data_IF_811601072940
#
_entry.id   IF_811601072940
#
_cell.length_a   1.000
_cell.length_b   1.000
_cell.length_c   1.000
_cell.angle_alpha   90.00
_cell.angle_beta   90.00
_cell.angle_gamma   90.00
#
_symmetry.space_group_name_H-M   'P 1'
#
loop_
_entity.id
_entity.type
_entity.pdbx_description
1 polymer ?
#
# COMPACT_ATOMS: atom_id res chain seq x y z
N UNK A 1 -4.45 -12.37 14.82
CA UNK A 1 -3.55 -12.15 14.96
C UNK A 1 -3.58 -10.88 13.78
N UNK A 2 -2.61 -9.76 14.27
CA UNK A 2 -3.08 -8.74 13.92
C UNK A 2 -1.95 -8.99 12.51
N UNK A 3 -2.67 -8.85 10.83
CA UNK A 3 -1.40 -8.76 9.62
C UNK A 3 -0.65 -7.30 9.72
N UNK A 4 0.65 -7.77 10.22
CA UNK A 4 1.38 -6.51 10.45
C UNK A 4 2.93 -6.66 9.65
N UNK A 5 3.69 -5.39 8.94
CA UNK A 5 4.99 -5.91 8.29
C UNK A 5 6.12 -5.28 8.92
N UNK A 6 6.38 -7.23 9.56
CA UNK A 6 7.44 -7.40 10.54
C UNK A 6 8.64 -6.98 9.50
N UNK A 7 10.06 -7.04 9.81
CA UNK A 7 10.87 -7.13 8.72
C UNK A 7 11.19 -8.95 8.14
N UNK A 8 10.13 -9.66 8.54
CA UNK A 8 10.55 -11.11 8.36
C UNK A 8 8.95 -11.30 7.15
N UNK A 9 8.17 -10.89 7.49
CA UNK A 9 7.02 -10.25 6.25
C UNK A 9 7.26 -9.68 4.98
N UNK A 10 8.39 -8.36 5.31
CA UNK A 10 8.52 -7.66 4.31
C UNK A 10 9.16 -8.44 3.50
N UNK A 11 10.70 -9.39 4.00
CA UNK A 11 11.60 -9.93 3.24
C UNK A 11 10.90 -11.18 2.73
N UNK A 12 9.44 -11.72 3.09
CA UNK A 12 9.19 -13.06 2.24
C UNK A 12 7.88 -12.38 1.13
N UNK A 13 7.66 -10.85 1.70
CA UNK A 13 6.79 -10.40 0.21
C UNK A 13 7.90 -9.90 -1.08
N UNK A 14 9.07 -9.53 -0.62
CA UNK A 14 9.89 -9.32 -1.68
C UNK A 14 10.58 -10.47 -2.38
N UNK A 15 10.95 -11.48 -1.94
CA UNK A 15 11.07 -13.13 -2.26
C UNK A 15 9.88 -13.86 -3.41
N UNK A 16 8.63 -13.11 -2.64
CA UNK A 16 7.86 -13.84 -4.03
C UNK A 16 7.62 -12.77 -4.61
N UNK A 17 7.77 -11.26 -4.71
CA UNK A 17 7.78 -10.53 -6.00
C UNK A 17 8.63 -10.32 -7.08
N UNK A 18 10.04 -11.42 -6.52
CA UNK A 18 11.32 -11.74 -7.63
C UNK A 18 10.75 -12.87 -8.28
N UNK A 19 9.86 -13.62 -7.77
CA UNK A 19 9.26 -14.72 -8.72
C UNK A 19 8.34 -14.41 -9.55
N UNK A 20 7.22 -13.57 -9.65
CA UNK A 20 6.53 -13.12 -10.18
C UNK A 20 6.90 -12.92 -11.46
N UNK A 21 6.22 -13.09 -12.81
CA UNK A 21 6.76 -12.94 -13.77
C UNK A 21 6.17 -11.39 -14.13
N UNK A 22 7.02 -10.53 -14.84
CA UNK A 22 7.25 -9.53 -15.22
C UNK A 22 6.65 -9.25 -16.43
N UNK A 23 6.61 -10.34 -17.81
CA UNK A 23 6.13 -10.02 -19.18
C UNK A 23 4.39 -10.77 -19.10
N UNK A 24 4.12 -11.16 -18.22
CA UNK A 24 2.81 -11.67 -18.41
C UNK A 24 2.08 -12.26 -17.23
N UNK A 25 0.87 -11.85 -17.14
CA UNK A 25 -0.29 -12.35 -16.15
C UNK A 25 -0.52 -10.84 -15.59
N UNK A 26 -1.04 -11.33 -13.84
CA UNK A 26 -1.28 -9.97 -13.05
C UNK A 26 -0.98 -10.31 -11.50
N UNK A 27 -0.80 -9.62 -10.67
CA UNK A 27 -0.85 -10.54 -9.26
C UNK A 27 -1.55 -9.55 -8.46
N UNK A 28 -2.91 -11.05 -7.70
CA UNK A 28 -3.68 -10.58 -6.57
C UNK A 28 -2.80 -10.72 -5.25
N UNK A 29 -3.03 -9.78 -4.65
CA UNK A 29 -2.94 -9.64 -2.84
C UNK A 29 -4.10 -9.83 -2.18
N UNK A 30 -4.13 -10.63 -1.32
CA UNK A 30 -4.86 -10.80 -0.80
C UNK A 30 -5.10 -10.40 0.93
N UNK A 31 -5.51 -9.65 1.53
CA UNK A 31 -5.27 -9.48 3.09
C UNK A 31 -5.71 -11.33 3.86
N UNK A 32 -5.56 -10.94 5.11
CA UNK A 32 -6.30 -12.24 6.07
C UNK A 32 -8.46 -11.36 5.99
N UNK A 33 -9.12 -12.52 6.28
CA UNK A 33 -10.51 -12.41 7.15
C UNK A 33 -10.43 -11.29 8.03
N UNK A 34 -11.03 -10.07 7.94
CA UNK A 34 -11.54 -8.86 9.10
C UNK A 34 -10.09 -7.92 8.82
N UNK A 35 -9.15 -8.30 8.10
CA UNK A 35 -7.54 -7.46 8.38
C UNK A 35 -6.84 -7.45 6.86
N UNK A 36 -6.65 -6.17 6.14
CA UNK A 36 -5.92 -6.34 5.32
C UNK A 36 -4.12 -6.43 5.56
N UNK A 37 -4.32 -5.10 6.46
CA UNK A 37 -2.75 -5.18 7.00
C UNK A 37 -2.74 -4.05 8.05
N UNK A 38 -2.76 -3.98 8.95
CA UNK A 38 -2.42 -3.05 10.38
C UNK A 38 -1.41 -2.12 9.92
N UNK A 39 -0.27 -2.08 9.12
CA UNK A 39 0.77 -1.62 9.12
C UNK A 39 2.42 -2.18 9.60
N UNK A 40 3.17 -1.46 10.08
CA UNK A 40 4.37 -1.81 10.27
C UNK A 40 4.19 -2.42 11.85
N UNK A 41 5.05 -3.59 12.50
CA UNK A 41 5.25 -3.91 13.16
C UNK A 41 5.37 -2.94 14.81
N UNK A 42 4.73 -2.16 15.22
CA UNK A 42 5.03 -1.24 15.86
C UNK A 42 6.41 -1.83 17.38
N UNK A 43 6.16 -2.84 17.82
CA UNK A 43 7.18 -3.57 18.43
C UNK A 43 8.47 -3.98 18.31
N UNK A 44 8.84 -3.33 16.92
CA UNK A 44 10.26 -2.99 16.31
C UNK A 44 10.43 -1.99 15.96
N UNK A 45 9.22 -0.96 15.76
CA UNK A 45 9.48 0.40 15.87
C UNK A 45 9.61 1.19 17.75
N UNK A 46 9.33 0.13 18.94
CA UNK A 46 9.50 0.62 19.79
C UNK A 46 11.05 -0.05 21.00
N UNK A 47 11.24 -1.31 20.16
CA UNK A 47 12.18 -1.99 20.82
C UNK A 47 12.90 -0.84 21.32
N UNK A 48 13.66 -0.02 20.90
CA UNK A 48 15.05 0.94 21.46
C UNK A 48 15.93 0.87 20.44
N UNK A 49 15.83 -0.56 19.62
CA UNK A 49 16.78 -0.72 17.91
C UNK A 49 16.43 0.25 17.10
N UNK A 50 17.41 1.55 17.40
CA UNK A 50 17.17 2.14 16.09
C UNK A 50 17.39 2.07 14.60
N UNK A 51 18.46 0.85 14.82
CA UNK A 51 19.27 0.79 13.30
C UNK A 51 17.91 0.06 12.68
N UNK A 52 17.51 -1.52 13.18
CA UNK A 52 16.57 -2.34 13.04
C UNK A 52 15.03 -1.86 12.63
N UNK A 53 14.99 -0.74 13.16
CA UNK A 53 13.74 -0.09 13.02
C UNK A 53 13.77 1.20 11.44
N UNK A 54 15.22 1.63 11.59
CA UNK A 54 15.22 2.49 10.44
C UNK A 54 15.75 0.99 9.13
N UNK A 55 15.89 0.16 9.15
CA UNK A 55 15.84 -1.23 8.00
C UNK A 55 14.54 -1.84 7.72
N UNK A 56 13.42 -1.91 8.81
CA UNK A 56 12.18 -2.62 8.57
C UNK A 56 11.60 -1.24 7.81
N UNK A 57 11.63 -0.10 8.24
CA UNK A 57 10.59 1.37 7.44
C UNK A 57 11.58 1.54 5.98
N UNK A 58 12.74 1.43 5.75
CA UNK A 58 13.30 1.55 4.53
C UNK A 58 12.99 0.51 3.44
N UNK A 59 12.81 -1.06 3.89
CA UNK A 59 12.52 -2.42 3.22
C UNK A 59 11.28 -1.99 3.39
N UNK A 60 10.35 -1.79 3.98
CA UNK A 60 9.07 -1.75 4.09
C UNK A 60 8.71 -0.90 2.89
N UNK A 61 9.00 0.60 2.66
CA UNK A 61 8.80 1.48 1.75
C UNK A 61 9.68 1.21 0.40
N UNK A 62 10.67 0.80 0.46
CA UNK A 62 11.29 -0.15 -0.97
C UNK A 62 10.00 -1.17 -1.64
N UNK A 63 9.38 -2.26 -0.68
CA UNK A 63 8.41 -2.82 -0.92
C UNK A 63 7.63 -2.44 -1.61
N UNK A 64 6.95 -1.38 -0.94
CA UNK A 64 5.77 -0.55 -1.67
C UNK A 64 6.46 -0.03 -3.14
N UNK A 65 7.24 0.73 -3.02
CA UNK A 65 8.02 1.60 -4.44
C UNK A 65 8.32 -0.07 -5.50
N UNK A 66 8.32 -0.63 -5.25
CA UNK A 66 8.46 -2.17 -5.81
C UNK A 66 6.77 -2.37 -6.26
N UNK A 67 6.04 -2.57 -5.98
CA UNK A 67 4.51 -3.19 -5.94
C UNK A 67 4.37 -1.82 -6.64
N UNK A 68 4.41 -0.69 -6.33
CA UNK A 68 3.88 0.05 -7.38
C UNK A 68 4.33 0.53 -8.38
N UNK A 69 5.78 -0.11 -9.00
CA UNK A 69 6.61 0.09 -9.63
C UNK A 69 6.19 -0.95 -10.93
N UNK A 70 5.84 -2.09 -10.32
CA UNK A 70 5.54 -3.25 -10.85
C UNK A 70 5.36 -3.83 -12.37
N UNK A 71 5.98 -3.90 -13.40
CA UNK A 71 6.05 -3.92 -14.88
C UNK A 71 4.24 -5.17 -14.92
N UNK A 72 4.01 -5.46 -14.33
CA UNK A 72 2.51 -6.06 -14.82
C UNK A 72 1.16 -5.42 -13.43
N UNK A 73 -0.11 -5.71 -13.81
CA UNK A 73 -1.06 -5.10 -13.28
C UNK A 73 -1.29 -6.04 -11.75
N UNK A 74 -1.05 -5.22 -10.67
CA UNK A 74 -1.43 -5.89 -9.19
C UNK A 74 -2.89 -5.07 -8.87
N UNK A 75 -3.79 -6.25 -8.70
CA UNK A 75 -4.92 -5.89 -7.54
C UNK A 75 -5.08 -6.37 -6.24
N UNK A 76 -5.03 -5.60 -5.48
CA UNK A 76 -5.76 -5.71 -4.31
C UNK A 76 -7.34 -6.39 -3.81
N UNK A 77 -7.22 -7.15 -3.39
CA UNK A 77 -8.62 -7.63 -2.39
C UNK A 77 -8.71 -7.64 -1.08
N UNK A 78 -8.94 -6.74 -0.41
CA UNK A 78 -8.91 -5.73 0.68
C UNK A 78 -10.00 -6.42 1.92
N UNK A 79 -9.68 -7.19 2.03
CA UNK A 79 -10.91 -8.05 3.02
C UNK A 79 -11.34 -8.10 4.62
N UNK A 80 -10.73 -6.46 5.02
CA UNK A 80 -10.63 -5.83 6.35
C UNK A 80 -10.31 -4.76 5.91
N UNK A 81 -9.86 -4.32 7.51
CA UNK A 81 -8.93 -2.99 7.72
C UNK A 81 -7.65 -2.80 7.38
N UNK A 82 -7.37 -1.78 6.58
CA UNK A 82 -6.48 -1.12 6.14
C UNK A 82 -5.60 0.01 6.32
N UNK A 83 -4.58 0.05 7.32
CA UNK A 83 -4.47 1.01 8.11
C UNK A 83 -2.77 1.03 8.18
N UNK A 84 -2.59 2.93 8.10
CA UNK A 84 -1.22 3.09 7.59
C UNK A 84 -0.30 2.38 6.55
N UNK A 85 0.84 1.83 7.11
CA UNK A 85 1.91 1.48 5.88
C UNK A 85 0.07 0.42 4.94
N UNK A 86 -1.08 -0.36 5.37
CA UNK A 86 -1.49 -0.85 4.87
C UNK A 86 -2.56 -0.35 3.78
N UNK A 87 -2.98 1.09 4.42
CA UNK A 87 -3.81 1.44 3.12
C UNK A 87 -2.49 2.10 2.20
N UNK A 88 -1.27 2.50 3.09
CA UNK A 88 -0.29 2.67 1.48
C UNK A 88 0.01 1.34 0.46
N UNK A 89 0.30 0.26 1.06
CA UNK A 89 -0.46 -0.84 0.06
C UNK A 89 -1.81 -0.84 -1.14
N UNK A 90 -2.31 -0.60 -0.73
CA UNK A 90 -3.63 -0.59 -1.21
C UNK A 90 -3.43 0.88 -2.43
N UNK A 91 -3.08 2.26 -1.96
CA UNK A 91 -2.56 3.13 -2.72
C UNK A 91 -1.15 2.78 -4.02
N UNK A 92 -0.27 1.37 -3.63
CA UNK A 92 0.45 0.61 -4.54
C UNK A 92 -0.13 0.09 -5.47
N UNK A 93 -0.91 -0.40 -5.22
CA UNK A 93 -1.73 -1.43 -6.12
C UNK A 93 -2.69 -0.65 -7.04
N UNK A 94 -2.43 -1.14 -8.30
CA UNK A 94 -3.31 -0.76 -9.67
C UNK A 94 -4.88 -0.54 -9.97
N UNK A 95 -5.35 -1.39 -8.78
CA UNK A 95 -7.16 -1.56 -8.82
C UNK A 95 -7.31 -2.50 -7.12
N UNK A 96 -8.17 -2.05 -7.07
CA UNK A 96 -8.30 -2.31 -5.10
C UNK A 96 -10.00 -2.51 -4.63
N UNK A 97 -10.31 -3.87 -4.69
CA UNK A 97 -11.37 -4.24 -4.26
C UNK A 97 -11.50 -4.35 -3.00
N UNK A 98 -12.57 -3.89 -2.14
CA UNK A 98 -12.71 -3.79 -1.06
C UNK A 98 -13.90 -4.81 -0.37
N UNK A 99 -13.77 -5.43 1.06
CA UNK A 99 -14.91 -6.31 1.27
C UNK A 99 -15.87 -5.30 1.98
N UNK A 100 -17.24 -5.26 1.95
CA UNK A 100 -18.30 -4.42 3.10
C UNK A 100 -18.10 -5.13 4.53
N UNK A 101 -18.32 -4.59 5.23
CA UNK A 101 -18.09 -4.61 6.78
C UNK A 101 -17.85 -3.56 7.69
N UNK A 102 -17.44 -3.44 9.07
CA UNK A 102 -17.28 -2.38 9.92
C UNK A 102 -15.36 -2.45 9.98
N UNK A 103 -15.16 -1.73 8.94
CA UNK A 103 -13.53 -2.27 8.89
C UNK A 103 -13.21 0.04 8.34
N UNK A 104 -11.97 0.29 8.30
CA UNK A 104 -10.95 1.26 8.42
C UNK A 104 -10.47 1.08 7.54
N UNK A 105 -10.06 2.35 6.81
CA UNK A 105 -9.25 2.56 5.86
C UNK A 105 -8.35 3.84 5.73
N UNK A 106 -7.28 4.07 6.20
CA UNK A 106 -6.62 5.04 6.04
C UNK A 106 -4.98 4.89 6.52
N UNK A 107 -4.59 6.57 6.83
CA UNK A 107 -3.48 6.68 7.11
C UNK A 107 -3.49 7.76 8.49
N UNK A 108 -3.14 7.09 9.53
CA UNK A 108 -3.29 7.30 10.68
C UNK A 108 -2.15 8.00 11.82
N UNK A 109 -1.22 8.35 10.81
CA UNK A 109 0.07 8.38 11.71
C UNK A 109 0.08 10.19 12.07
N UNK A 110 -0.08 10.95 11.46
CA UNK A 110 -0.32 12.30 12.11
C UNK A 110 -1.11 12.15 13.91
N UNK A 111 -2.17 11.27 13.54
CA UNK A 111 -2.92 11.15 14.98
C UNK A 111 -2.32 10.32 16.26
N UNK A 112 -1.26 9.75 15.68
CA UNK A 112 -0.57 8.68 16.30
C UNK A 112 1.05 9.43 16.71
N UNK A 113 1.16 10.95 16.39
CA UNK A 113 2.36 12.01 16.59
C UNK A 113 3.32 11.14 15.85
N UNK A 114 2.74 10.95 14.43
CA UNK A 114 3.77 10.07 13.16
C UNK A 114 3.62 10.97 12.45
N UNK A 115 4.96 11.77 11.83
CA UNK A 115 5.55 12.36 11.09
C UNK A 115 4.84 11.14 9.27
N UNK A 116 3.38 11.52 8.59
CA UNK A 116 3.99 10.82 7.15
C UNK A 116 5.20 10.98 6.35
N UNK A 117 5.86 10.11 5.92
CA UNK A 117 7.26 10.06 5.50
C UNK A 117 7.44 10.35 3.69
N UNK A 118 8.22 11.07 3.22
CA UNK A 118 7.91 11.46 2.16
C UNK A 118 7.47 9.98 0.82
N UNK A 119 8.10 9.15 1.32
CA UNK A 119 7.61 7.65 0.27
C UNK A 119 6.78 7.42 0.69
N UNK A 120 5.55 7.22 1.29
CA UNK A 120 3.97 7.31 1.67
C UNK A 120 3.52 8.56 1.19
N UNK A 121 3.98 9.87 1.20
CA UNK A 121 3.13 10.86 1.06
C UNK A 121 3.15 11.22 -0.03
N UNK A 122 4.21 11.15 -1.11
CA UNK A 122 4.31 11.04 -2.52
C UNK A 122 3.42 10.16 -3.13
N UNK A 123 3.37 8.98 -2.85
CA UNK A 123 2.78 8.01 -3.25
C UNK A 123 1.10 7.62 -3.09
N UNK A 124 1.15 8.73 -1.66
CA UNK A 124 -0.84 8.88 -1.62
C UNK A 124 -1.26 10.50 -2.30
N UNK A 125 -0.09 11.30 -2.69
CA UNK A 125 -0.37 12.03 -3.22
C UNK A 125 -0.37 11.96 -4.62
N UNK A 126 -0.31 10.69 -5.49
CA UNK A 126 -0.53 10.56 -6.52
C UNK A 126 -1.66 10.15 -6.85
N UNK A 127 -1.99 8.97 -5.67
CA UNK A 127 -2.74 7.95 -5.89
C UNK A 127 -4.22 8.51 -5.60
N UNK A 128 -4.53 9.44 -4.32
CA UNK A 128 -5.61 9.72 -3.64
C UNK A 128 -6.03 10.92 -4.49
N UNK A 129 -7.48 11.11 -4.46
CA UNK A 129 -8.36 12.21 -5.07
C UNK A 129 -7.96 13.38 -4.48
N UNK A 130 -7.61 14.91 -5.02
CA UNK A 130 -6.92 15.50 -4.78
C UNK A 130 -7.65 16.56 -3.91
N UNK A 131 -9.26 16.37 -3.16
CA UNK A 131 -9.80 17.27 -2.71
C UNK A 131 -10.02 16.17 -1.13
N UNK A 132 -9.66 15.21 -1.19
CA UNK A 132 -9.29 14.23 0.39
C UNK A 132 -7.50 14.46 0.51
N UNK A 133 -6.89 14.88 -0.22
CA UNK A 133 -5.42 14.46 0.10
C UNK A 133 -5.40 15.34 2.01
N UNK A 134 -6.08 16.43 2.31
CA UNK A 134 -5.46 16.99 3.12
C UNK A 134 -6.32 16.17 4.62
N UNK A 135 -7.53 15.90 4.28
CA UNK A 135 -8.26 15.15 5.24
C UNK A 135 -8.09 13.94 5.62
N UNK A 136 -7.44 12.87 4.32
CA UNK A 136 -6.28 11.81 4.57
C UNK A 136 -4.93 11.39 5.56
N UNK A 137 -4.19 12.69 4.48
CA UNK A 137 -2.75 12.82 5.50
C UNK A 137 -2.27 13.74 5.94
N UNK A 138 -3.24 14.86 6.01
CA UNK A 138 -2.76 15.86 7.50
C UNK A 138 -3.54 15.43 8.26
N UNK A 139 -4.75 15.41 8.26
CA UNK A 139 -6.07 15.20 9.47
C UNK A 139 -6.07 14.02 10.53
N UNK A 140 -5.17 12.88 9.08
CA UNK A 140 -5.10 11.20 9.35
C UNK A 140 -6.77 11.17 9.49
N UNK A 141 -7.56 10.90 8.74
CA UNK A 141 -9.23 10.87 8.63
C UNK A 141 -8.76 9.05 8.48
N UNK A 142 -9.95 8.64 9.02
CA UNK A 142 -10.36 7.22 8.88
C UNK A 142 -11.39 7.07 7.89
N UNK A 143 -11.60 6.35 6.61
CA UNK A 143 -12.81 6.08 6.19
C UNK A 143 -13.21 4.68 6.76
N UNK A 144 -14.78 4.25 6.71
CA UNK A 144 -15.29 3.28 6.47
C UNK A 144 -14.89 2.57 5.28
N UNK A 145 -14.77 1.38 5.06
CA UNK A 145 -14.69 0.61 3.77
C UNK A 145 -15.57 1.20 2.16
N UNK A 146 -16.24 1.80 2.83
CA UNK A 146 -17.72 2.27 1.74
C UNK A 146 -17.47 3.96 1.78
N UNK A 147 -16.77 4.44 2.48
CA UNK A 147 -16.45 5.76 2.02
C UNK A 147 -15.24 5.61 1.60
N UNK A 148 -14.50 4.76 1.09
CA UNK A 148 -12.86 4.46 0.68
C UNK A 148 -12.69 4.64 -0.53
N UNK A 149 -13.98 4.49 -1.59
CA UNK A 149 -13.68 4.73 -2.56
C UNK A 149 -13.76 6.39 -2.97
N UNK A 150 -14.59 7.33 -2.47
CA UNK A 150 -14.42 8.21 -2.65
C UNK A 150 -13.12 9.20 -2.59
N UNK A 151 -12.23 9.12 -1.47
CA UNK A 151 -10.88 9.56 -1.21
C UNK A 151 -10.18 8.46 -2.13
N UNK A 152 -10.07 7.49 -3.08
CA UNK A 152 -9.51 6.72 -3.69
C UNK A 152 -8.21 5.51 -3.05
N UNK A 153 -8.90 5.46 -1.90
CA UNK A 153 -8.42 4.08 -1.38
C UNK A 153 -8.62 2.63 -2.10
N UNK A 154 -10.18 2.91 -2.33
CA UNK A 154 -10.52 1.64 -2.96
C UNK A 154 -11.11 2.04 -4.53
N UNK A 155 -11.22 0.72 -5.29
CA UNK A 155 -12.31 1.15 -6.43
C UNK A 155 -13.54 0.87 -6.20
N UNK A 156 -13.69 -0.03 -6.39
CA UNK A 156 -14.92 -0.58 -5.87
C UNK A 156 -14.95 -1.64 -4.20
N UNK A 157 -16.41 -1.53 -3.79
CA UNK A 157 -16.88 -2.42 -2.17
C UNK A 157 -17.83 -3.36 -2.93
N UNK A 158 -17.62 -4.87 -2.47
CA UNK A 158 -18.44 -5.57 -2.83
C UNK A 158 -18.81 -6.63 -1.89
N UNK A 159 -20.11 -7.38 -1.60
CA UNK A 159 -20.05 -8.36 -0.59
C UNK A 159 -18.78 -9.17 -0.28
N UNK A 160 -19.08 -9.61 1.31
CA UNK A 160 -17.45 -10.38 1.94
C UNK A 160 -17.47 -11.50 0.80
N UNK A 161 -18.31 -12.54 0.72
CA UNK A 161 -18.26 -13.75 -0.13
C UNK A 161 -18.12 -13.40 -1.61
N UNK A 162 -17.90 -12.51 -2.08
CA UNK A 162 -17.49 -12.05 -4.00
C UNK A 162 -16.73 -11.57 -3.66
N UNK A 163 -15.49 -10.93 -2.59
CA UNK A 163 -14.17 -10.34 -2.58
C UNK A 163 -13.93 -11.36 -3.52
N UNK A 164 -13.17 -12.05 -3.56
CA UNK A 164 -12.52 -12.81 -4.00
C UNK A 164 -12.33 -13.50 -5.30
N UNK A 165 -13.35 -13.74 -5.84
CA UNK A 165 -14.13 -13.78 -7.29
C UNK A 165 -14.18 -12.57 -7.99
N UNK A 166 -14.71 -11.25 -7.32
CA UNK A 166 -14.41 -10.16 -8.24
C UNK A 166 -12.78 -9.62 -8.29
N UNK A 167 -12.29 -9.64 -7.51
CA UNK A 167 -10.98 -9.55 -7.71
C UNK A 167 -10.02 -10.08 -8.35
N UNK A 168 -10.15 -11.60 -8.53
CA UNK A 168 -9.71 -12.47 -8.97
C UNK A 168 -10.45 -12.49 -10.90
N UNK A 169 -11.75 -11.93 -11.49
CA UNK A 169 -12.18 -11.32 -12.43
C UNK A 169 -11.25 -10.16 -12.83
N UNK A 170 -11.42 -9.11 -12.18
CA UNK A 170 -10.48 -8.34 -12.39
C UNK A 170 -9.18 -8.40 -12.85
N UNK A 171 -8.63 -9.35 -11.97
CA UNK A 171 -7.44 -9.47 -11.92
C UNK A 171 -6.58 -10.24 -13.30
N UNK A 172 -7.55 -11.51 -14.30
CA UNK A 172 -7.64 -12.00 -15.25
C UNK A 172 -8.22 -10.88 -16.29
N UNK A 173 -8.48 -10.14 -16.05
CA UNK A 173 -9.18 -8.76 -16.99
C UNK A 173 -8.13 -8.30 -17.24
N UNK A 174 -6.96 -7.58 -16.26
CA UNK A 174 -6.09 -6.64 -16.23
C UNK A 174 -5.01 -7.33 -16.96
N UNK A 175 -4.64 -8.43 -16.72
CA UNK A 175 -3.50 -10.05 -17.51
C UNK A 175 -3.54 -10.01 -18.80
N UNK A 176 -4.49 -9.19 -19.53
CA UNK A 176 -4.67 -9.50 -21.06
C UNK A 176 -4.19 -7.92 -21.45
N UNK A 177 -4.07 -6.99 -20.52
CA UNK A 177 -3.12 -5.53 -21.07
C UNK A 177 -1.47 -6.15 -22.19
N UNK A 178 -1.60 -5.55 -23.17
CA UNK A 178 -0.44 -6.59 -23.69
C UNK A 178 0.79 -5.45 -22.93
N UNK A 179 1.88 -6.45 -22.67
CA UNK A 179 3.59 -6.28 -22.62
C UNK A 179 4.29 -5.89 -23.92
N UNK A 180 4.76 -4.97 -23.92
CA UNK A 180 5.48 -4.05 -23.13
C UNK A 180 4.47 -2.71 -22.96
N UNK A 181 3.63 -2.14 -23.74
CA UNK A 181 2.94 -1.01 -23.40
C UNK A 181 2.50 -0.64 -22.35
N UNK A 182 1.74 -1.46 -21.46
CA UNK A 182 1.16 -1.55 -20.46
C UNK A 182 2.20 -1.01 -19.19
N UNK A 183 3.67 -1.24 -19.03
CA UNK A 183 4.54 -1.30 -18.52
C UNK A 183 5.47 -0.33 -18.75
N UNK A 184 5.67 0.28 -19.84
CA UNK A 184 5.94 1.39 -20.55
C UNK A 184 5.39 2.62 -20.65
N UNK A 185 3.83 2.48 -20.53
CA UNK A 185 2.63 3.72 -20.69
C UNK A 185 2.76 3.94 -18.78
N UNK A 186 2.56 2.93 -17.87
CA UNK A 186 2.93 2.95 -16.12
C UNK A 186 4.25 3.76 -16.21
N UNK A 187 5.37 3.64 -16.57
CA UNK A 187 6.95 3.90 -16.39
C UNK A 187 6.71 5.58 -16.17
N UNK A 188 6.48 6.10 -17.58
CA UNK A 188 5.76 7.75 -18.30
C UNK A 188 4.85 8.27 -17.35
N UNK A 189 4.11 7.76 -16.67
CA UNK A 189 3.51 8.15 -15.62
C UNK A 189 3.92 8.20 -14.32
N UNK A 190 4.42 7.52 -13.76
CA UNK A 190 4.79 7.30 -12.86
C UNK A 190 6.49 7.50 -12.16
N UNK A 191 7.16 8.20 -13.51
CA UNK A 191 8.61 8.30 -13.42
C UNK A 191 8.59 9.43 -11.99
N UNK A 192 8.39 10.82 -12.02
CA UNK A 192 8.37 11.72 -11.29
C UNK A 192 8.35 11.59 -10.09
N UNK A 193 7.21 10.67 -9.68
CA UNK A 193 6.99 10.18 -8.44
C UNK A 193 7.62 9.13 -7.93
N UNK A 194 8.24 8.20 -8.25
CA UNK A 194 9.25 6.81 -8.49
C UNK A 194 10.71 7.96 -8.01
N UNK A 195 11.23 8.75 -8.50
CA UNK A 195 11.98 9.67 -8.26
C UNK A 195 11.95 9.95 -6.81
N UNK A 196 10.63 10.91 -6.38
CA UNK A 196 10.69 11.27 -5.35
C UNK A 196 10.63 9.86 -4.05
N UNK A 197 9.61 9.08 -4.11
CA UNK A 197 9.71 7.59 -3.55
C UNK A 197 10.68 7.43 -3.03
N UNK A 198 12.37 7.19 -3.59
CA UNK A 198 13.42 6.27 -3.67
C UNK A 198 13.97 6.98 -2.73
N UNK A 199 14.24 8.66 -3.58
CA UNK A 199 15.39 9.47 -2.52
C UNK A 199 14.51 9.69 -1.32
N UNK A 200 13.53 9.51 -1.29
CA UNK A 200 12.52 10.13 0.08
C UNK A 200 13.17 8.49 1.15
N UNK A 201 13.35 7.54 0.47
CA UNK A 201 13.54 6.03 1.45
C UNK A 201 14.64 6.18 1.46
N UNK A 202 15.90 7.35 0.81
CA UNK A 202 17.36 7.14 1.24
C UNK A 202 17.66 7.87 2.58
N UNK A 203 16.50 9.28 2.44
CA UNK A 203 16.21 9.64 4.21
C UNK A 203 15.64 9.30 5.02
N UNK A 204 15.66 8.50 5.37
CA UNK A 204 14.58 7.54 6.30
C UNK A 204 16.10 7.91 7.40
N UNK A 205 15.10 8.28 8.19
CA UNK A 205 15.58 8.13 10.24
C UNK A 205 14.49 7.49 10.72
N UNK A 206 15.19 7.26 12.67
CA UNK A 206 13.55 7.11 13.29
C UNK A 206 13.24 8.77 13.66
N UNK A 207 14.08 9.46 13.64
CA UNK A 207 13.77 10.82 13.92
C UNK A 207 12.58 11.87 12.85
N UNK A 208 12.99 10.79 11.52
CA UNK A 208 12.32 11.90 10.70
C UNK A 208 11.00 11.35 10.63
N UNK A 209 10.01 9.71 11.32
CA UNK A 209 8.92 9.92 11.21
C UNK A 209 8.58 9.60 12.79
N UNK A 210 9.13 9.20 13.74
CA UNK A 210 8.52 9.89 15.47
C UNK A 210 10.10 10.82 16.32
N UNK A 211 9.60 12.10 15.80
CA UNK A 211 10.23 13.45 16.68
C UNK A 211 10.21 13.20 17.96
N UNK A 212 11.36 13.23 19.05
CA UNK A 212 10.68 13.55 20.00
C UNK A 212 10.10 14.87 20.63
#
# INVERSE_FOLDING_TARGET
KVNVFSPTMIQEVSNLLDQVPTDKGSLLIVGRPGIFSAGFDLKVLMSGDAENAVNMLRSGFTMLSRIFSFPRPIVAACSGHAIALGAFLLCSCDYRVGSKGEFQVGANETRNNMIVPTPILELAKFKLAKNHKQRALLNGEMYSIENAIEPGYLDEVVEPDKLLEIAMVKAKDLATLGHPYYHQTKQLDQEEVIKKINSGIEKITVSAIMPK
#
